data_IF_538532892328
#
_entry.id   IF_538532892328
#
_cell.length_a   1.000
_cell.length_b   1.000
_cell.length_c   1.000
_cell.angle_alpha   90.00
_cell.angle_beta   90.00
_cell.angle_gamma   90.00
#
_symmetry.space_group_name_H-M   'P 1'
#
loop_
_entity.id
_entity.type
_entity.pdbx_description
1 polymer ?
#
# COMPACT_ATOMS: atom_id res chain seq x y z
N UNK A 1 48.49 33.20 31.09
CA UNK A 1 47.09 33.23 31.54
C UNK A 1 46.91 33.01 30.22
N UNK A 2 46.58 31.94 29.48
CA UNK A 2 45.64 31.23 27.97
C UNK A 2 44.52 30.05 28.61
N UNK A 3 43.55 30.57 28.71
CA UNK A 3 42.63 29.68 28.62
C UNK A 3 41.91 29.15 27.27
N UNK A 4 41.91 27.79 27.76
CA UNK A 4 41.68 27.09 26.23
C UNK A 4 40.20 26.85 26.81
N UNK A 5 39.14 27.36 25.80
CA UNK A 5 37.78 26.77 25.48
C UNK A 5 37.83 25.71 24.93
N UNK A 6 37.83 24.20 25.69
CA UNK A 6 37.61 23.15 25.05
C UNK A 6 35.37 23.17 24.71
N UNK A 7 35.27 23.66 23.10
CA UNK A 7 34.24 23.56 22.99
C UNK A 7 33.94 22.15 23.23
N UNK A 8 32.90 21.22 23.73
CA UNK A 8 32.79 19.74 23.57
C UNK A 8 31.74 19.98 22.78
N UNK A 9 31.71 19.15 21.32
CA UNK A 9 30.79 18.28 20.47
C UNK A 9 30.33 17.77 20.56
N UNK A 10 28.60 18.02 21.31
CA UNK A 10 27.95 16.43 21.23
C UNK A 10 27.34 16.35 20.47
N UNK A 11 28.06 15.27 20.41
CA UNK A 11 27.65 14.67 18.94
C UNK A 11 26.33 13.69 19.31
N UNK A 12 24.89 14.36 18.98
CA UNK A 12 24.05 13.32 19.14
C UNK A 12 24.05 12.41 18.31
N UNK A 13 24.21 10.95 18.66
CA UNK A 13 23.64 10.38 17.40
C UNK A 13 22.14 9.68 17.50
N UNK A 14 21.58 10.29 16.98
CA UNK A 14 20.14 9.91 16.68
C UNK A 14 19.93 8.54 15.95
N UNK A 15 19.81 7.31 16.26
CA UNK A 15 19.47 6.28 15.87
C UNK A 15 18.36 6.21 15.41
N UNK A 16 18.15 6.36 13.46
CA UNK A 16 17.01 6.14 12.88
C UNK A 16 16.74 4.80 12.95
N UNK A 17 15.53 4.23 13.98
CA UNK A 17 14.69 2.70 13.82
C UNK A 17 13.83 3.18 12.33
N UNK A 18 13.96 2.77 11.33
CA UNK A 18 13.51 2.36 10.04
C UNK A 18 12.35 1.66 10.25
N UNK A 19 11.09 2.19 10.83
CA UNK A 19 9.99 1.68 11.17
C UNK A 19 9.19 1.00 9.47
N UNK A 20 8.88 -0.26 9.20
CA UNK A 20 8.23 -0.47 8.29
C UNK A 20 6.61 0.30 8.08
N UNK A 21 6.10 0.89 6.85
CA UNK A 21 5.35 2.24 6.75
C UNK A 21 4.62 1.34 5.65
N UNK A 22 3.51 1.73 5.95
CA UNK A 22 2.28 1.10 5.00
C UNK A 22 2.12 2.19 3.52
N UNK A 23 2.76 1.88 2.07
CA UNK A 23 2.49 2.76 1.40
C UNK A 23 1.40 2.90 0.49
N UNK A 24 0.40 1.99 1.09
CA UNK A 24 -1.34 1.89 0.39
C UNK A 24 -1.60 0.77 1.06
N UNK A 25 -2.80 0.60 1.27
CA UNK A 25 -3.67 -0.46 1.77
C UNK A 25 -5.13 -0.07 0.87
N UNK A 26 -5.38 -1.03 0.68
CA UNK A 26 -7.17 -1.66 0.95
C UNK A 26 -7.46 -2.72 1.78
N UNK A 27 -7.05 -3.10 2.78
CA UNK A 27 -7.46 -3.91 3.82
C UNK A 27 -7.62 -2.70 4.63
N UNK A 28 -8.76 -2.26 4.98
CA UNK A 28 -9.57 -1.52 5.72
C UNK A 28 -10.31 -2.48 7.28
N UNK A 29 -10.78 -1.38 8.10
CA UNK A 29 -11.19 -1.78 9.37
C UNK A 29 -10.11 -2.60 10.39
N UNK A 30 -10.86 -2.68 11.53
CA UNK A 30 -10.58 -3.49 12.55
C UNK A 30 -9.70 -5.04 12.03
N UNK A 31 -8.47 -5.47 12.48
CA UNK A 31 -8.16 -6.61 12.19
C UNK A 31 -8.03 -7.17 10.82
N UNK A 32 -7.74 -5.66 10.38
CA UNK A 32 -7.50 -6.00 8.47
C UNK A 32 -8.23 -6.76 7.88
N UNK A 33 -9.86 -6.30 8.08
CA UNK A 33 -11.19 -6.43 7.92
C UNK A 33 -11.13 -7.00 6.15
N UNK A 34 -11.54 -7.35 5.53
CA UNK A 34 -12.09 -7.64 3.97
C UNK A 34 -13.26 -8.30 3.49
N UNK A 35 -14.13 -8.53 2.96
CA UNK A 35 -14.90 -9.41 2.29
C UNK A 35 -14.87 -10.78 2.10
N UNK A 36 -15.97 -11.19 2.37
CA UNK A 36 -15.55 -13.02 1.85
C UNK A 36 -15.91 -13.20 0.72
N UNK A 37 -16.32 -12.21 -0.19
CA UNK A 37 -16.11 -12.16 -1.75
C UNK A 37 -14.99 -12.33 -2.31
N UNK A 38 -14.78 -13.22 -2.86
CA UNK A 38 -13.33 -13.36 -3.89
C UNK A 38 -13.55 -13.22 -5.36
N UNK A 39 -12.26 -13.18 -5.37
CA UNK A 39 -11.59 -13.07 -7.66
C UNK A 39 -10.71 -14.43 -7.10
N UNK A 40 -11.56 -15.28 -8.39
CA UNK A 40 -10.68 -16.80 -8.83
C UNK A 40 -10.01 -16.46 -9.78
N UNK A 41 -8.70 -16.38 -9.35
CA UNK A 41 -7.50 -16.48 -9.84
C UNK A 41 -6.87 -18.48 -10.45
N UNK A 42 -7.05 -18.45 -11.63
CA UNK A 42 -7.21 -20.15 -11.94
C UNK A 42 -5.77 -20.43 -13.19
N UNK A 43 -5.36 -21.49 -13.32
CA UNK A 43 -4.50 -21.75 -14.79
C UNK A 43 -5.66 -21.68 -15.81
N UNK A 44 -4.53 -21.63 -17.20
CA UNK A 44 -5.53 -22.10 -18.35
C UNK A 44 -6.41 -23.14 -18.88
N UNK A 45 -5.93 -24.10 -17.84
CA UNK A 45 -7.11 -25.33 -17.90
C UNK A 45 -7.91 -25.85 -16.74
N UNK A 46 -8.51 -24.83 -16.73
CA UNK A 46 -9.84 -24.57 -15.64
C UNK A 46 -10.98 -24.06 -15.75
N UNK A 47 -12.02 -25.32 -16.75
CA UNK A 47 -12.94 -24.58 -17.00
C UNK A 47 -14.05 -24.19 -16.03
N UNK A 48 -13.62 -23.80 -14.67
CA UNK A 48 -14.25 -22.94 -14.07
C UNK A 48 -13.97 -22.19 -13.52
N UNK A 49 -12.87 -21.54 -14.18
CA UNK A 49 -12.53 -20.25 -14.23
C UNK A 49 -12.17 -19.71 -15.26
N UNK A 50 -12.16 -18.08 -15.92
CA UNK A 50 -11.95 -17.90 -17.07
C UNK A 50 -10.50 -17.13 -16.54
N UNK A 51 -10.69 -16.19 -15.21
CA UNK A 51 -9.37 -15.30 -15.44
C UNK A 51 -8.35 -16.08 -14.96
N UNK A 52 -7.09 -15.93 -15.69
CA UNK A 52 -5.62 -16.40 -14.73
C UNK A 52 -5.14 -15.60 -14.51
N UNK A 53 -5.16 -14.17 -14.52
CA UNK A 53 -4.58 -12.66 -13.68
C UNK A 53 -5.60 -12.22 -13.40
N UNK A 54 -4.83 -11.78 -12.22
CA UNK A 54 -6.04 -10.62 -11.05
C UNK A 54 -4.81 -9.52 -10.98
N UNK A 55 -5.03 -8.20 -11.39
CA UNK A 55 -4.13 -7.01 -11.44
C UNK A 55 -5.05 -5.83 -10.86
N UNK A 56 -4.32 -5.31 -9.89
CA UNK A 56 -4.69 -3.96 -9.24
C UNK A 56 -3.52 -2.62 -9.48
N UNK A 57 -4.15 -1.43 -9.62
CA UNK A 57 -3.59 -0.41 -10.03
C UNK A 57 -3.32 0.17 -7.80
N UNK A 58 -2.07 0.67 -8.24
CA UNK A 58 -1.99 1.24 -6.91
C UNK A 58 -1.41 2.24 -6.81
N UNK A 59 -1.13 3.40 -6.12
CA UNK A 59 -0.30 4.91 -5.68
C UNK A 59 0.28 5.11 -4.22
N UNK A 60 1.29 4.80 -4.05
CA UNK A 60 2.31 4.98 -2.80
C UNK A 60 1.86 6.07 -2.67
N UNK A 61 1.31 6.39 -0.98
CA UNK A 61 1.21 7.64 -0.42
C UNK A 61 2.80 8.06 -0.07
N UNK A 62 3.45 7.53 0.03
CA UNK A 62 5.22 7.99 0.85
C UNK A 62 6.48 7.38 -0.30
N UNK A 63 7.22 7.91 -0.84
CA UNK A 63 8.20 7.33 -1.39
C UNK A 63 9.13 6.56 0.08
N UNK A 64 9.19 5.26 -0.79
CA UNK A 64 9.90 4.14 0.00
C UNK A 64 10.57 3.65 -0.57
N UNK A 65 11.15 2.19 0.26
CA UNK A 65 11.84 1.17 -0.39
C UNK A 65 10.66 -0.02 -0.25
N UNK A 66 9.94 -0.59 -1.34
CA UNK A 66 9.17 -2.06 -1.21
C UNK A 66 9.89 -2.81 0.10
N UNK A 67 9.10 -3.50 0.90
CA UNK A 67 9.70 -4.40 1.78
C UNK A 67 8.73 -5.92 2.04
N UNK A 68 7.54 -5.31 1.86
CA UNK A 68 6.72 -6.62 1.83
C UNK A 68 5.34 -6.15 1.40
N UNK A 69 4.36 -6.83 0.63
CA UNK A 69 2.72 -7.14 0.30
C UNK A 69 2.01 -8.32 1.02
N UNK A 70 1.36 -7.59 1.79
CA UNK A 70 0.33 -8.07 2.45
C UNK A 70 -0.55 -8.40 1.74
N UNK A 71 -1.73 -9.86 1.13
CA UNK A 71 -2.77 -10.23 0.40
C UNK A 71 -3.81 -11.13 1.43
N UNK A 72 -4.72 -10.61 1.28
CA UNK A 72 -6.07 -11.46 1.90
C UNK A 72 -6.13 -12.56 0.58
N UNK A 73 -5.46 -13.77 0.77
CA UNK A 73 -5.56 -14.95 -0.03
C UNK A 73 -6.30 -16.12 0.13
N UNK A 74 -7.08 -16.62 -0.28
CA UNK A 74 -7.07 -18.01 0.39
C UNK A 74 -7.38 -19.27 -1.02
N UNK A 75 -6.92 -20.49 -0.66
CA UNK A 75 -8.14 -21.80 -1.41
C UNK A 75 -9.34 -21.71 -1.09
N UNK A 76 -10.50 -22.66 -2.51
CA UNK A 76 -11.50 -23.36 -2.42
C UNK A 76 -11.29 -24.52 -1.89
N UNK A 77 -12.46 -24.62 -0.67
CA UNK A 77 -12.39 -26.11 -0.03
C UNK A 77 -12.71 -27.66 -0.88
N UNK A 78 -13.62 -26.94 -2.35
CA UNK A 78 -13.66 -28.15 -3.30
C UNK A 78 -12.95 -28.33 -3.69
N UNK A 79 -11.14 -27.73 -3.66
CA UNK A 79 -10.17 -28.32 -4.07
C UNK A 79 -8.87 -28.62 -3.65
N UNK A 80 -8.90 -29.26 -2.67
CA UNK A 80 -7.51 -29.94 -1.73
C UNK A 80 -6.78 -30.72 -3.01
N UNK A 81 -6.71 -30.71 -3.97
CA UNK A 81 -5.92 -31.38 -4.96
C UNK A 81 -5.48 -30.61 -5.82
N UNK A 82 -5.61 -29.39 -6.17
CA UNK A 82 -5.02 -28.44 -6.94
C UNK A 82 -3.61 -28.08 -6.39
N UNK A 83 -2.68 -27.58 -6.94
CA UNK A 83 -1.92 -26.87 -6.68
C UNK A 83 -2.34 -25.39 -6.52
N UNK A 84 -1.52 -24.70 -5.26
CA UNK A 84 -1.85 -23.21 -5.23
C UNK A 84 -0.93 -22.41 -5.97
N UNK A 85 0.12 -22.82 -5.60
CA UNK A 85 1.38 -21.38 -6.33
C UNK A 85 0.73 -20.82 -7.47
N UNK A 86 0.81 -19.35 -6.53
CA UNK A 86 0.55 -18.39 -7.89
C UNK A 86 1.77 -17.27 -7.40
N UNK A 87 1.89 -16.45 -8.29
CA UNK A 87 2.93 -15.67 -8.32
C UNK A 87 2.15 -14.56 -8.12
N UNK A 88 3.15 -13.81 -7.57
CA UNK A 88 3.04 -11.83 -6.79
C UNK A 88 3.75 -11.18 -7.94
N UNK A 89 3.20 -10.51 -8.48
CA UNK A 89 4.09 -9.62 -9.42
C UNK A 89 3.44 -7.89 -8.99
N UNK A 90 5.03 -7.43 -9.25
CA UNK A 90 5.09 -5.63 -9.17
C UNK A 90 5.28 -5.32 -10.59
N UNK A 91 4.51 -4.55 -11.43
CA UNK A 91 4.90 -3.51 -12.67
C UNK A 91 4.92 -2.08 -12.60
N UNK A 92 5.61 -1.57 -13.30
CA UNK A 92 5.31 -0.09 -13.79
C UNK A 92 3.96 0.04 -14.23
N UNK A 93 3.31 1.08 -14.41
CA UNK A 93 1.99 2.09 -14.89
C UNK A 93 2.75 2.04 -16.13
N UNK A 94 2.07 1.19 -17.70
CA UNK A 94 2.51 1.92 -18.90
C UNK A 94 0.99 2.09 -19.47
N UNK A 95 0.53 3.68 -20.01
CA UNK A 95 -0.54 3.58 -20.34
C UNK A 95 -1.49 3.30 -19.33
N UNK A 96 -1.49 3.08 -18.06
CA UNK A 96 -2.75 2.96 -17.31
C UNK A 96 -3.47 1.53 -17.18
N UNK A 97 -2.44 1.01 -17.65
CA UNK A 97 -2.09 -0.66 -17.73
C UNK A 97 -0.65 -1.65 -16.99
N UNK A 98 -0.76 -2.54 -16.16
CA UNK A 98 0.04 -3.10 -16.07
C UNK A 98 1.38 -3.17 -17.27
N UNK A 99 2.68 -2.68 -17.22
CA UNK A 99 3.83 -2.54 -17.90
C UNK A 99 4.77 -3.60 -17.51
N UNK A 100 5.87 -3.00 -17.51
CA UNK A 100 7.22 -3.88 -17.39
C UNK A 100 7.23 -3.96 -15.59
N UNK A 101 8.04 -6.16 -15.77
CA UNK A 101 7.94 -6.06 -14.81
C UNK A 101 8.75 -5.68 -13.80
N UNK A 102 8.93 -4.82 -12.32
CA UNK A 102 9.59 -4.33 -11.30
C UNK A 102 10.62 -5.42 -10.90
N UNK A 103 9.31 -6.12 -10.33
CA UNK A 103 9.86 -7.50 -9.22
C UNK A 103 8.73 -8.58 -9.54
N UNK A 104 9.53 -10.28 -9.36
CA UNK A 104 8.50 -11.13 -9.01
C UNK A 104 8.67 -10.93 -7.20
N UNK A 105 8.17 -11.04 -6.71
CA UNK A 105 8.08 -11.10 -5.16
C UNK A 105 8.05 -12.13 -4.84
N UNK A 106 7.55 -13.06 -5.31
CA UNK A 106 8.20 -14.48 -5.09
C UNK A 106 6.84 -15.69 -5.23
N UNK A 107 6.40 -16.75 -4.88
CA UNK A 107 5.61 -17.98 -5.30
C UNK A 107 5.14 -18.21 -3.91
N UNK A 108 3.44 -18.08 -4.19
CA UNK A 108 2.56 -18.06 -2.72
C UNK A 108 2.06 -20.03 -3.15
N UNK A 109 3.11 -20.82 -2.17
CA UNK A 109 2.75 -22.21 -2.21
C UNK A 109 1.62 -22.86 -1.51
N UNK A 110 1.61 -22.20 -0.29
CA UNK A 110 0.35 -22.68 0.81
C UNK A 110 -0.52 -21.64 1.37
N UNK A 111 -1.60 -21.18 0.26
CA UNK A 111 -2.60 -20.25 0.94
C UNK A 111 -3.72 -20.90 1.53
N UNK A 112 -4.18 -20.28 2.66
CA UNK A 112 -4.99 -20.89 3.48
C UNK A 112 -6.45 -21.67 2.93
N UNK A 113 -6.53 -22.62 3.00
CA UNK A 113 -8.08 -22.84 2.88
C UNK A 113 -9.46 -22.10 3.56
N UNK A 114 -10.14 -21.81 2.47
CA UNK A 114 -11.30 -20.35 2.81
C UNK A 114 -11.73 -21.48 3.74
N UNK A 115 -12.60 -21.13 4.70
CA UNK A 115 -13.67 -22.45 5.52
C UNK A 115 -14.88 -20.72 6.38
N UNK A 116 -15.98 -21.75 6.63
CA UNK A 116 -16.89 -20.95 7.17
C UNK A 116 -16.24 -20.57 8.62
N UNK A 117 -15.27 -21.41 9.33
CA UNK A 117 -14.55 -22.07 10.75
C UNK A 117 -13.47 -20.66 11.04
N UNK A 118 -13.01 -21.12 9.87
CA UNK A 118 -11.50 -20.25 9.71
C UNK A 118 -11.42 -19.18 8.52
N UNK A 119 -11.75 -17.99 9.53
CA UNK A 119 -11.62 -16.63 8.94
C UNK A 119 -10.17 -16.41 8.01
N UNK A 120 -10.19 -16.23 6.30
CA UNK A 120 -9.29 -15.96 5.26
C UNK A 120 -8.03 -15.28 6.24
N UNK A 121 -6.72 -15.65 6.10
CA UNK A 121 -5.66 -15.22 6.81
C UNK A 121 -4.93 -14.12 5.69
N UNK A 122 -4.31 -13.55 6.21
CA UNK A 122 -3.53 -12.43 5.18
C UNK A 122 -2.10 -13.20 4.84
N UNK A 123 -2.02 -13.44 4.05
CA UNK A 123 0.18 -13.94 3.77
C UNK A 123 0.38 -12.77 2.65
N UNK A 124 1.63 -12.72 3.52
CA UNK A 124 2.90 -11.92 3.07
C UNK A 124 3.83 -12.27 2.01
N UNK A 125 3.90 -11.34 1.59
CA UNK A 125 5.17 -11.96 0.67
C UNK A 125 6.07 -10.56 0.57
N UNK A 126 7.05 -11.47 0.39
CA UNK A 126 8.42 -10.20 0.94
C UNK A 126 9.36 -9.73 -0.19
N UNK A 127 9.68 -8.33 -0.41
CA UNK A 127 10.69 -8.03 -1.72
C UNK A 127 12.48 -8.44 -1.60
N UNK A 128 12.56 -9.21 -2.54
CA UNK A 128 14.10 -9.23 -2.59
C UNK A 128 15.00 -8.53 -2.88
N UNK A 129 14.60 -7.69 -4.46
CA UNK A 129 15.36 -6.72 -4.51
C UNK A 129 14.98 -4.97 -3.75
N UNK A 130 14.07 -4.99 -3.34
CA UNK A 130 13.39 -3.70 -2.52
C UNK A 130 13.44 -2.26 -3.61
N UNK A 131 12.75 -2.62 -4.44
CA UNK A 131 12.90 -1.54 -5.68
C UNK A 131 12.14 -0.30 -4.75
N UNK A 132 12.48 0.91 -5.58
CA UNK A 132 12.05 2.56 -4.75
C UNK A 132 10.51 2.60 -5.53
N UNK A 133 9.56 2.59 -4.65
CA UNK A 133 8.29 3.30 -5.07
C UNK A 133 8.21 4.82 -5.00
N UNK A 134 7.92 5.77 -5.56
CA UNK A 134 7.71 6.91 -5.47
C UNK A 134 6.09 7.39 -5.10
N UNK A 135 6.19 7.87 -4.14
CA UNK A 135 4.76 9.10 -4.05
C UNK A 135 3.67 9.38 -5.02
N UNK A 136 2.84 9.00 -5.44
CA UNK A 136 1.86 9.45 -6.61
C UNK A 136 2.01 8.66 -7.89
N UNK A 137 3.58 8.40 -7.84
CA UNK A 137 3.45 7.28 -8.91
C UNK A 137 2.27 6.08 -9.29
N UNK A 138 2.00 5.14 -10.17
CA UNK A 138 1.13 4.39 -10.30
C UNK A 138 1.77 3.27 -10.53
N UNK A 139 1.52 1.73 -10.02
CA UNK A 139 2.02 0.93 -10.27
C UNK A 139 1.05 -0.17 -10.35
N UNK A 140 1.15 -1.45 -10.73
CA UNK A 140 0.21 -2.29 -10.79
C UNK A 140 0.96 -3.82 -9.69
N UNK A 141 -0.12 -4.48 -9.15
CA UNK A 141 0.05 -5.90 -8.41
C UNK A 141 -0.34 -6.65 -8.97
N UNK A 142 0.14 -7.76 -9.54
CA UNK A 142 -0.40 -8.57 -10.21
C UNK A 142 -0.42 -9.94 -9.55
N UNK A 143 -1.18 -10.61 -9.69
CA UNK A 143 -1.46 -12.37 -9.51
C UNK A 143 -1.42 -13.39 -10.11
N UNK A 144 -0.93 -13.94 -10.84
CA UNK A 144 -0.82 -15.23 -11.84
C UNK A 144 -0.96 -16.55 -11.29
N UNK A 145 -1.73 -17.65 -11.98
CA UNK A 145 -2.26 -19.05 -12.02
C UNK A 145 -0.76 -19.04 -12.28
N UNK A 146 0.69 -19.95 -11.62
CA UNK A 146 1.77 -20.60 -12.65
C UNK A 146 1.58 -21.79 -12.97
N UNK A 147 0.32 -22.83 -12.62
CA UNK A 147 0.31 -24.12 -13.00
C UNK A 147 -1.13 -24.23 -13.52
N UNK A 148 -1.39 -25.02 -14.51
CA UNK A 148 -2.73 -25.23 -15.10
C UNK A 148 -3.77 -25.44 -14.49
N UNK A 149 -3.44 -26.37 -13.46
CA UNK A 149 -4.98 -26.72 -12.38
C UNK A 149 -4.98 -25.61 -11.01
N UNK A 150 -4.48 -24.94 -11.43
CA UNK A 150 -4.23 -23.82 -9.85
C UNK A 150 -5.85 -23.35 -9.62
N UNK A 151 -5.86 -23.22 -8.28
CA UNK A 151 -7.25 -21.98 -8.26
C UNK A 151 -6.36 -21.23 -6.75
N UNK A 152 -6.62 -20.08 -6.59
CA UNK A 152 -6.13 -19.22 -5.45
C UNK A 152 -7.76 -18.29 -5.57
N UNK A 153 -7.76 -17.67 -4.35
CA UNK A 153 -8.77 -16.57 -4.61
C UNK A 153 -8.41 -15.67 -3.63
N UNK A 154 -8.62 -14.93 -4.35
CA UNK A 154 -8.10 -13.20 -4.19
C UNK A 154 -9.61 -11.86 -3.56
N UNK A 155 -9.44 -12.10 -1.67
CA UNK A 155 -10.56 -11.41 -1.32
C UNK A 155 -10.72 -10.03 -1.66
N UNK A 156 -12.01 -9.36 -1.83
CA UNK A 156 -12.34 -8.18 -2.10
C UNK A 156 -12.32 -7.51 -0.49
N UNK A 157 -11.88 -6.09 -0.91
CA UNK A 157 -11.37 -5.09 -0.14
C UNK A 157 -13.55 -4.69 0.76
N UNK A 158 -12.76 -4.27 1.79
CA UNK A 158 -14.57 -4.02 2.44
C UNK A 158 -15.10 -3.02 2.37
N UNK A 159 -13.88 -1.76 1.87
CA UNK A 159 -14.31 -0.80 1.41
C UNK A 159 -15.36 -0.50 -0.04
N UNK A 160 -16.56 -0.14 0.18
CA UNK A 160 -16.87 -0.30 -0.99
C UNK A 160 -16.67 0.96 -2.29
N UNK A 161 -16.46 1.60 -1.66
CA UNK A 161 -16.13 2.73 -2.68
C UNK A 161 -14.50 2.62 -3.77
N UNK A 162 -13.71 1.46 -3.41
CA UNK A 162 -12.36 1.49 -3.66
C UNK A 162 -12.81 0.40 -4.97
N UNK A 163 -13.14 0.56 -6.35
CA UNK A 163 -13.18 -0.40 -7.29
C UNK A 163 -12.31 -0.03 -8.49
N UNK A 164 -11.84 -0.70 -9.48
CA UNK A 164 -11.30 -0.82 -10.64
C UNK A 164 -10.01 -1.92 -11.05
N UNK A 165 -10.72 -3.03 -11.52
CA UNK A 165 -9.84 -4.08 -11.37
C UNK A 165 -9.52 -4.19 -12.76
N UNK A 166 -7.91 -5.29 -13.00
CA UNK A 166 -7.62 -5.61 -14.57
C UNK A 166 -7.86 -7.11 -14.35
N UNK A 167 -7.85 -7.78 -15.30
CA UNK A 167 -7.95 -8.89 -15.46
C UNK A 167 -7.46 -9.60 -16.84
N UNK A 168 -6.83 -10.42 -17.25
CA UNK A 168 -6.46 -11.47 -18.00
C UNK A 168 -7.14 -12.84 -18.20
N UNK A 169 -7.28 -13.18 -19.10
CA UNK A 169 -7.63 -14.41 -19.39
C UNK A 169 -7.17 -15.23 -19.38
N UNK A 170 -5.97 -14.89 -19.82
CA UNK A 170 -4.62 -16.44 -19.74
C UNK A 170 -3.35 -15.25 -19.51
N UNK A 171 -2.44 -16.14 -19.10
CA UNK A 171 -1.26 -15.32 -18.61
C UNK A 171 -0.80 -14.59 -20.07
N UNK A 172 -0.26 -13.55 -20.07
CA UNK A 172 0.02 -12.49 -21.24
C UNK A 172 -0.95 -11.99 -22.02
N UNK A 173 -2.19 -12.66 -21.96
CA UNK A 173 -3.72 -12.05 -22.61
C UNK A 173 -3.37 -10.37 -21.76
N UNK A 174 -4.15 -10.00 -23.18
CA UNK A 174 -4.63 -8.24 -22.82
C UNK A 174 -5.47 -8.33 -21.60
N UNK A 175 -5.01 -6.63 -21.27
CA UNK A 175 -5.67 -6.43 -20.19
C UNK A 175 -6.79 -5.92 -20.32
N UNK A 176 -8.09 -6.32 -19.78
CA UNK A 176 -9.49 -5.53 -19.42
C UNK A 176 -9.87 -5.00 -18.22
N UNK A 177 -10.04 -3.49 -18.24
CA UNK A 177 -10.38 -2.55 -16.90
C UNK A 177 -11.78 -3.52 -16.34
N UNK A 178 -12.60 -3.51 -15.38
CA UNK A 178 -13.80 -3.80 -14.93
C UNK A 178 -13.64 -2.56 -13.78
N UNK A 179 -14.08 -1.51 -14.48
CA UNK A 179 -14.63 -0.46 -13.27
C UNK A 179 -14.97 -0.40 -12.03
N UNK A 180 -16.47 -1.67 -12.23
CA UNK A 180 -17.20 -1.10 -11.39
C UNK A 180 -16.99 -1.83 -10.70
N UNK A 181 -16.61 -3.42 -10.42
CA UNK A 181 -15.70 -4.14 -9.62
C UNK A 181 -15.05 -3.47 -8.32
N UNK A 182 -15.13 -4.03 -7.06
CA UNK A 182 -14.04 -3.93 -6.21
C UNK A 182 -12.85 -4.52 -5.88
N UNK A 183 -12.15 -3.26 -5.80
CA UNK A 183 -10.78 -4.03 -5.58
C UNK A 183 -10.68 -4.85 -4.61
N UNK A 184 -9.14 -5.96 -4.67
CA UNK A 184 -8.80 -7.33 -4.20
C UNK A 184 -8.59 -6.30 -3.22
N UNK A 185 -8.51 -7.25 -1.74
CA UNK A 185 -8.14 -6.94 -0.40
C UNK A 185 -6.28 -6.92 -0.46
N UNK A 186 -5.47 -5.81 -0.14
CA UNK A 186 -4.02 -6.01 0.43
C UNK A 186 -3.64 -4.81 0.44
N UNK A 187 -2.19 -4.36 1.38
CA UNK A 187 -1.33 -3.37 1.61
C UNK A 187 0.17 -4.03 0.96
N UNK A 188 0.32 -2.49 1.06
CA UNK A 188 1.70 -2.95 0.03
C UNK A 188 2.76 -2.20 1.32
N UNK A 189 4.02 -2.33 1.99
CA UNK A 189 4.76 -2.14 3.12
C UNK A 189 6.07 -1.94 2.98
N UNK A 190 6.82 -1.25 3.88
CA UNK A 190 8.03 -0.72 3.14
C UNK A 190 8.32 0.35 3.76
N UNK A 191 10.20 0.52 3.57
CA UNK A 191 10.57 1.65 4.82
C UNK A 191 10.71 3.19 3.79
N UNK A 192 10.03 3.95 4.27
CA UNK A 192 10.15 5.29 4.06
C UNK A 192 11.78 5.75 3.37
N UNK A 193 12.10 6.28 2.66
CA UNK A 193 13.12 7.37 2.38
C UNK A 193 12.73 8.43 3.03
N UNK A 194 13.06 8.45 4.35
CA UNK A 194 13.19 9.57 5.42
C UNK A 194 13.38 10.87 4.65
N UNK A 195 12.40 11.99 4.25
CA UNK A 195 12.70 13.08 3.82
C UNK A 195 13.41 13.99 5.40
N UNK A 196 14.50 14.43 4.68
CA UNK A 196 14.87 15.02 5.36
C UNK A 196 14.47 16.40 6.23
N UNK A 197 13.68 16.08 7.06
CA UNK A 197 13.09 17.59 7.04
C UNK A 197 13.83 18.41 8.03
N UNK A 198 14.61 19.07 7.30
CA UNK A 198 15.69 20.47 8.08
C UNK A 198 14.47 21.37 8.66
N UNK A 199 14.67 21.14 10.00
CA UNK A 199 13.85 22.24 10.76
C UNK A 199 14.17 23.74 10.42
N UNK A 200 13.49 24.30 9.76
CA UNK A 200 14.09 25.10 9.43
C UNK A 200 14.63 26.10 11.05
N UNK A 201 16.17 26.64 10.89
CA UNK A 201 16.56 26.78 12.42
C UNK A 201 15.68 27.84 12.77
N UNK A 202 15.17 27.86 13.84
CA UNK A 202 13.78 29.02 14.56
C UNK A 202 14.69 29.84 14.12
N UNK A 203 13.99 30.55 13.09
CA UNK A 203 14.60 31.82 12.92
C UNK A 203 14.05 32.98 14.22
N UNK A 204 14.89 32.92 14.96
CA UNK A 204 14.66 33.85 15.86
C UNK A 204 13.90 35.15 15.62
N UNK A 205 12.38 35.07 15.11
CA UNK A 205 11.24 35.80 14.82
C UNK A 205 11.65 37.16 15.70
N UNK A 206 12.32 38.43 15.37
CA UNK A 206 12.52 39.32 16.16
C UNK A 206 11.23 39.21 16.94
N UNK A 207 10.65 39.75 18.30
CA UNK A 207 9.80 39.53 18.95
C UNK A 207 9.24 40.78 18.89
N UNK A 208 8.28 40.87 18.26
CA UNK A 208 7.89 42.33 18.39
C UNK A 208 7.26 43.10 19.88
N UNK A 209 8.09 43.78 20.26
CA UNK A 209 8.25 44.67 21.40
C UNK A 209 6.93 45.05 21.11
N UNK A 210 6.51 45.36 22.16
CA UNK A 210 5.13 45.78 22.22
C UNK A 210 5.23 46.80 22.49
N UNK A 211 5.88 47.58 21.85
CA UNK A 211 5.75 49.23 22.18
C UNK A 211 4.34 49.74 21.55
N UNK A 212 3.39 50.24 22.82
CA UNK A 212 2.12 50.39 23.32
C UNK A 212 1.27 51.42 22.70
N UNK A 213 0.31 51.45 21.79
CA UNK A 213 -0.79 52.13 21.24
C UNK A 213 -1.83 52.08 22.78
N UNK A 214 -1.60 52.73 23.82
CA UNK A 214 -3.14 53.21 24.12
C UNK A 214 -3.20 54.29 23.75
N UNK A 215 -4.75 54.24 22.77
CA UNK A 215 -5.63 55.81 23.16
C UNK A 215 -7.01 55.04 23.01
N UNK A 216 -7.06 55.96 24.16
CA UNK A 216 -8.94 55.98 24.67
C UNK A 216 -9.94 56.26 23.32
N UNK A 217 -11.15 55.50 23.10
CA UNK A 217 -12.25 55.84 22.56
C UNK A 217 -13.36 55.64 22.76
N UNK A 218 -13.66 56.33 24.27
CA UNK A 218 -14.74 56.94 24.65
C UNK A 218 -15.83 57.67 23.42
N UNK A 219 -17.13 57.01 24.08
CA UNK A 219 -18.62 57.53 23.20
C UNK A 219 -19.14 56.86 21.91
N UNK A 220 -20.40 56.45 22.09
CA UNK A 220 -21.12 56.92 22.46
C UNK A 220 -22.50 56.16 22.42
N UNK A 221 -23.38 55.94 23.35
CA UNK A 221 -25.17 55.63 23.05
C UNK A 221 -25.64 56.35 22.49
N UNK A 222 -26.27 55.58 20.98
CA UNK A 222 -27.49 55.86 20.33
C UNK A 222 -28.74 55.02 19.81
N UNK A 223 -29.80 55.21 20.88
CA UNK A 223 -31.11 54.70 20.33
C UNK A 223 -31.93 54.62 18.93
N UNK A 224 -32.27 53.78 18.83
CA UNK A 224 -33.44 53.83 18.27
C UNK A 224 -34.35 52.60 17.58
N UNK A 225 -34.78 51.69 17.20
CA UNK A 225 -35.93 51.51 17.93
C UNK A 225 -36.59 50.16 18.04
#
# INVERSE_FOLDING_TARGET
MREFFRAAVLTCVCALTAQAETFYSTLTGPQLAFSNDTYTIAGADNWMARSASVGVAFTPGVTGRLDAVDLAMSTSMVHFLFPKDVSVTLHASEAGLPGAVIETLGTVSELPTKSRWNPPAVTTVYSSTRPMLVQGTEYFLTINAEQANAIALWHQSSDDALKGIYRADAPGAAWTLSPDELLPAFAVQGTAVGTLSFSAPASIAPTPSALGAGLLGLLVVARRR
#
